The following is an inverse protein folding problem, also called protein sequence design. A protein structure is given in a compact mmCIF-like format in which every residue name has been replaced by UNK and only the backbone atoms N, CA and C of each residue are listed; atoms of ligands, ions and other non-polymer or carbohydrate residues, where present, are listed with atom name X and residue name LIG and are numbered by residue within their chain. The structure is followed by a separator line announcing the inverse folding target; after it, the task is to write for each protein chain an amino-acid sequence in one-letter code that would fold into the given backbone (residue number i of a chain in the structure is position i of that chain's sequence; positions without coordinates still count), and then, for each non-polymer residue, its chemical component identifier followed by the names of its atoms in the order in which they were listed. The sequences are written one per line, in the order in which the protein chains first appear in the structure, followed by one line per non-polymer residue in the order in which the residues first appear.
data_IF_904793737358
#
_entry.id   IF_904793737358
#
_cell.length_a   1.000
_cell.length_b   1.000
_cell.length_c   1.000
_cell.angle_alpha   90.00
_cell.angle_beta   90.00
_cell.angle_gamma   90.00
#
_symmetry.space_group_name_H-M   'P 1'
#
loop_
_entity.id
_entity.type
_entity.pdbx_description
1 polymer ?
#
# COMPACT_ATOMS: atom_id res chain seq x y z
N UNK A 1 -55.38 39.00 32.52
CA UNK A 1 -55.40 37.79 31.89
C UNK A 1 -53.71 37.82 30.67
N UNK A 2 -52.69 37.75 31.29
CA UNK A 2 -51.55 38.05 30.78
C UNK A 2 -51.23 36.69 30.43
N UNK A 3 -51.12 36.53 28.72
CA UNK A 3 -50.02 35.16 28.06
C UNK A 3 -48.79 35.28 27.98
N UNK A 4 -48.83 34.19 28.49
CA UNK A 4 -47.27 33.67 28.83
C UNK A 4 -46.76 33.18 27.02
N UNK A 5 -46.01 33.68 25.73
CA UNK A 5 -45.79 33.25 24.88
C UNK A 5 -44.67 32.24 24.99
N UNK A 6 -44.89 31.35 25.18
CA UNK A 6 -43.45 30.04 25.37
C UNK A 6 -42.54 30.07 23.95
N UNK A 7 -41.51 30.40 24.27
CA UNK A 7 -40.01 30.47 23.13
C UNK A 7 -40.18 28.73 22.84
N UNK A 8 -39.44 28.65 21.98
CA UNK A 8 -39.44 27.19 21.62
C UNK A 8 -38.36 26.95 21.19
N UNK A 9 -36.77 27.16 21.71
CA UNK A 9 -35.72 27.04 21.35
C UNK A 9 -35.61 25.49 20.41
N UNK A 10 -35.47 25.87 19.60
CA UNK A 10 -35.07 24.36 18.30
C UNK A 10 -33.51 24.51 18.05
N UNK A 11 -33.18 23.55 19.29
CA UNK A 11 -31.33 23.08 19.28
C UNK A 11 -31.21 22.49 17.91
N UNK A 12 -30.72 23.38 16.93
CA UNK A 12 -30.02 22.81 15.77
C UNK A 12 -28.64 21.93 15.93
N UNK A 13 -28.87 20.58 16.10
CA UNK A 13 -27.77 20.00 15.85
C UNK A 13 -26.73 19.14 14.63
N UNK A 14 -25.73 20.39 14.43
CA UNK A 14 -24.98 20.49 13.66
C UNK A 14 -24.47 19.07 13.58
N UNK A 15 -24.30 18.19 12.63
CA UNK A 15 -23.61 17.33 12.26
C UNK A 15 -22.56 17.70 11.38
N UNK A 16 -21.30 17.70 12.05
CA UNK A 16 -20.29 18.00 11.68
C UNK A 16 -19.27 16.61 10.90
N UNK A 17 -19.65 17.30 9.68
CA UNK A 17 -18.86 15.51 8.75
C UNK A 17 -17.47 15.23 9.38
N UNK A 18 -17.60 13.42 9.60
CA UNK A 18 -16.74 12.72 10.10
C UNK A 18 -15.95 12.86 9.28
N UNK A 19 -14.58 13.22 9.07
CA UNK A 19 -12.99 13.07 8.46
C UNK A 19 -13.25 11.23 8.20
N UNK A 20 -13.65 11.07 7.18
CA UNK A 20 -13.21 9.65 6.80
C UNK A 20 -11.71 9.03 7.41
N UNK A 21 -11.53 8.19 8.26
CA UNK A 21 -10.74 8.08 8.86
C UNK A 21 -10.01 7.18 7.42
N UNK A 22 -8.59 7.54 6.86
CA UNK A 22 -7.79 7.21 5.93
C UNK A 22 -7.85 5.40 6.31
N UNK A 23 -8.21 4.34 5.83
CA UNK A 23 -8.93 2.99 6.02
C UNK A 23 -7.23 1.99 6.26
N UNK A 24 -6.23 2.84 5.59
CA UNK A 24 -4.83 2.82 6.50
C UNK A 24 -4.53 2.63 7.50
N UNK A 25 -3.73 1.26 8.45
CA UNK A 25 -3.04 1.06 9.52
C UNK A 25 -1.96 2.42 9.66
N UNK A 26 -1.65 2.85 10.94
CA UNK A 26 -0.65 3.28 11.13
C UNK A 26 0.75 2.52 10.86
N UNK A 27 1.60 2.58 10.87
CA UNK A 27 3.15 2.10 10.71
C UNK A 27 4.24 2.86 11.77
N UNK A 28 5.13 2.27 11.99
CA UNK A 28 6.21 2.68 12.43
C UNK A 28 6.80 3.67 11.14
N UNK A 29 7.73 4.86 11.74
CA UNK A 29 8.54 6.39 11.26
C UNK A 29 9.37 5.49 10.39
N UNK A 30 10.37 4.85 11.02
CA UNK A 30 11.15 4.24 10.65
C UNK A 30 11.04 3.33 9.92
N UNK A 31 10.00 2.42 9.30
CA UNK A 31 9.85 1.53 8.55
C UNK A 31 10.45 1.61 7.07
N UNK A 32 11.25 0.94 6.38
CA UNK A 32 11.47 0.72 4.87
C UNK A 32 11.24 -0.04 4.33
N UNK A 33 10.96 0.35 3.00
CA UNK A 33 10.77 -1.19 2.32
C UNK A 33 11.56 -0.85 0.52
N UNK A 34 12.08 -1.75 0.60
CA UNK A 34 13.38 -1.55 -0.67
C UNK A 34 13.39 -2.93 -1.70
N UNK A 35 14.25 -2.63 -2.89
CA UNK A 35 14.64 -3.87 -3.72
C UNK A 35 15.95 -4.34 -3.03
N UNK A 36 15.95 -5.73 -2.61
CA UNK A 36 17.52 -6.05 -2.64
C UNK A 36 17.77 -6.76 -3.80
N UNK A 37 17.16 -6.79 -5.17
CA UNK A 37 17.25 -7.12 -6.34
C UNK A 37 16.05 -7.24 -6.55
N UNK A 38 15.71 -6.39 -7.91
CA UNK A 38 17.17 -5.59 -9.03
C UNK A 38 17.35 -4.52 -8.48
N UNK A 39 18.78 -3.81 -8.62
CA UNK A 39 18.53 -2.52 -8.55
C UNK A 39 18.28 -1.75 -9.73
N UNK A 40 18.30 -0.51 -9.57
CA UNK A 40 17.52 1.15 -10.10
C UNK A 40 19.01 0.28 -11.41
N UNK A 41 18.13 0.92 -13.04
CA UNK A 41 18.80 0.91 -14.24
C UNK A 41 19.50 -0.60 -14.65
N UNK A 42 19.07 -1.27 -13.43
CA UNK A 42 19.36 -2.92 -14.09
C UNK A 42 19.42 -3.48 -15.12
N UNK A 43 19.96 -4.30 -16.14
CA UNK A 43 19.64 -4.68 -17.52
C UNK A 43 19.98 -6.17 -17.28
N UNK A 44 18.47 -7.23 -17.50
CA UNK A 44 18.64 -8.48 -16.99
C UNK A 44 18.18 -9.10 -18.38
N UNK A 45 18.66 -10.60 -18.46
CA UNK A 45 18.03 -11.50 -19.48
C UNK A 45 17.28 -12.37 -19.04
N UNK A 46 15.81 -12.59 -19.52
CA UNK A 46 14.72 -12.97 -19.41
C UNK A 46 14.33 -13.02 -17.96
N UNK A 47 13.24 -13.94 -17.51
CA UNK A 47 13.06 -14.26 -16.26
C UNK A 47 14.12 -13.99 -14.96
N UNK A 48 13.93 -13.27 -14.14
CA UNK A 48 14.84 -13.05 -12.87
C UNK A 48 14.01 -13.63 -11.63
N UNK A 49 14.63 -13.64 -10.29
CA UNK A 49 14.25 -13.17 -9.11
C UNK A 49 14.24 -11.89 -8.59
N UNK A 50 12.59 -11.20 -7.62
CA UNK A 50 13.18 -10.24 -7.71
C UNK A 50 12.97 -10.69 -6.07
N UNK A 51 13.67 -9.69 -5.52
CA UNK A 51 13.85 -10.03 -3.30
C UNK A 51 13.87 -8.59 -3.03
N UNK A 52 12.74 -8.78 -2.09
CA UNK A 52 12.40 -7.58 -1.36
C UNK A 52 12.71 -7.34 -0.05
N UNK A 53 13.06 -5.87 0.13
CA UNK A 53 13.75 -5.87 1.52
C UNK A 53 12.82 -4.60 2.12
N UNK A 54 12.63 -5.40 3.72
CA UNK A 54 11.78 -4.85 4.71
C UNK A 54 12.40 -4.78 6.14
N UNK A 55 12.37 -3.55 7.10
CA UNK A 55 13.13 -3.07 8.19
C UNK A 55 11.65 -2.64 9.03
N UNK A 56 12.05 -2.70 10.23
CA UNK A 56 11.40 -2.38 11.01
C UNK A 56 9.97 -2.61 11.21
N UNK A 57 9.60 -3.43 10.21
CA UNK A 57 8.44 -4.25 10.13
C UNK A 57 8.27 -5.49 9.66
N UNK A 58 6.86 -6.81 10.46
CA UNK A 58 7.46 -8.05 9.94
C UNK A 58 6.32 -8.45 8.47
N UNK A 59 6.88 -9.02 8.21
CA UNK A 59 6.55 -9.98 7.02
C UNK A 59 5.36 -11.00 7.24
N UNK A 60 4.04 -10.81 6.78
CA UNK A 60 3.00 -11.44 7.34
C UNK A 60 2.30 -12.17 5.94
N UNK A 61 1.23 -12.77 5.73
CA UNK A 61 0.16 -13.51 5.38
C UNK A 61 -0.64 -12.88 5.58
N UNK A 62 -1.74 -12.72 4.07
CA UNK A 62 -2.49 -11.61 4.09
C UNK A 62 -3.91 -12.41 4.77
N UNK A 63 -4.35 -11.78 5.55
CA UNK A 63 -5.40 -11.65 6.42
C UNK A 63 -5.48 -11.85 7.98
N UNK A 64 -3.79 -12.03 8.20
CA UNK A 64 -3.38 -11.44 9.43
C UNK A 64 -2.98 -10.13 9.93
N UNK A 65 -3.86 -10.32 11.08
CA UNK A 65 -3.36 -8.81 11.81
C UNK A 65 -2.82 -8.71 13.00
N UNK A 66 -1.35 -9.28 12.55
CA UNK A 66 -0.17 -8.68 13.48
C UNK A 66 0.06 -7.18 13.29
N UNK A 67 0.80 -6.81 14.65
CA UNK A 67 1.14 -5.49 15.07
C UNK A 67 2.11 -5.38 14.54
N UNK A 68 2.50 -4.01 13.45
CA UNK A 68 3.45 -3.83 12.71
C UNK A 68 4.29 -4.80 11.99
N UNK A 69 2.94 -5.26 10.95
CA UNK A 69 3.38 -6.40 10.06
C UNK A 69 2.56 -6.28 8.38
N UNK A 70 2.86 -6.73 7.51
CA UNK A 70 2.17 -6.53 6.49
C UNK A 70 2.94 -7.91 5.07
N UNK A 71 1.76 -7.90 4.40
CA UNK A 71 2.86 -8.78 2.88
C UNK A 71 2.58 -7.77 1.56
N UNK A 72 3.92 -8.60 1.04
CA UNK A 72 4.55 -7.59 0.06
C UNK A 72 3.04 -7.45 -1.67
N UNK A 73 3.18 -6.71 -1.84
CA UNK A 73 2.71 -6.50 -3.30
C UNK A 73 3.55 -5.66 -4.51
N UNK A 74 4.12 -6.03 -5.94
CA UNK A 74 4.75 -5.53 -6.42
C UNK A 74 4.07 -4.80 -7.61
N UNK A 75 4.16 -3.59 -8.29
CA UNK A 75 3.49 -2.89 -8.68
C UNK A 75 4.44 -3.05 -10.06
N UNK A 76 4.12 -3.12 -11.59
CA UNK A 76 4.85 -2.57 -12.69
C UNK A 76 3.83 -1.96 -14.08
N UNK A 77 4.78 -1.13 -14.30
CA UNK A 77 4.63 0.09 -14.79
C UNK A 77 3.23 1.13 -14.73
N UNK A 78 2.74 0.97 -13.30
CA UNK A 78 2.12 1.73 -12.64
C UNK A 78 2.55 3.01 -12.29
N UNK A 79 2.00 3.88 -13.22
CA UNK A 79 2.03 5.25 -12.91
C UNK A 79 0.97 6.46 -12.03
N UNK A 80 -0.25 5.78 -11.86
CA UNK A 80 -1.37 6.33 -11.10
C UNK A 80 -0.75 6.59 -9.42
N UNK A 81 -1.06 7.17 -8.58
CA UNK A 81 -1.07 7.36 -7.16
C UNK A 81 -1.93 6.13 -6.21
N UNK A 82 -1.21 5.07 -5.33
CA UNK A 82 -1.75 4.62 -4.59
C UNK A 82 -3.23 5.65 -4.37
N UNK A 83 -4.37 4.72 -3.96
CA UNK A 83 -5.52 5.32 -3.30
C UNK A 83 -5.22 4.73 -1.85
N UNK A 84 -4.97 5.57 -0.92
CA UNK A 84 -4.66 5.14 0.24
C UNK A 84 -6.19 4.39 0.80
N UNK A 85 -7.61 4.73 0.61
CA UNK A 85 -8.86 4.45 0.92
C UNK A 85 -9.44 3.18 0.40
N UNK A 86 -8.65 2.71 -0.08
CA UNK A 86 -9.05 1.54 -1.16
C UNK A 86 -7.70 0.21 -1.57
N UNK A 87 -8.08 -0.81 -1.27
CA UNK A 87 -7.49 -2.25 -1.43
C UNK A 87 -6.30 -2.01 -2.50
N UNK A 88 -4.87 -2.00 -2.06
CA UNK A 88 -4.21 -2.52 -3.39
C UNK A 88 -4.62 -3.68 -4.65
N UNK A 89 -4.91 -2.99 -5.54
CA UNK A 89 -5.39 -3.81 -6.49
C UNK A 89 -4.96 -5.35 -6.59
N UNK A 90 -4.88 -5.89 -7.54
CA UNK A 90 -4.61 -7.43 -8.04
C UNK A 90 -4.75 -7.71 -9.56
N UNK A 91 -3.94 -8.09 -10.08
CA UNK A 91 -4.05 -8.11 -11.54
C UNK A 91 -2.77 -7.83 -12.40
N UNK A 92 -2.24 -7.89 -13.47
CA UNK A 92 -1.15 -8.21 -13.76
C UNK A 92 0.45 -7.15 -13.77
N UNK A 93 -0.99 -6.02 -13.77
CA UNK A 93 0.24 -4.64 -12.92
C UNK A 93 0.75 -4.64 -11.15
N UNK A 94 -0.12 -5.04 -10.50
CA UNK A 94 0.09 -5.65 -9.36
C UNK A 94 -0.40 -6.96 -8.44
N UNK A 95 0.75 -7.48 -8.48
CA UNK A 95 1.29 -8.01 -7.95
C UNK A 95 1.11 -8.41 -6.31
N UNK A 96 0.24 -9.87 -6.36
CA UNK A 96 0.14 -9.80 -4.62
C UNK A 96 1.34 -11.09 -4.29
N UNK A 97 1.38 -10.81 -2.94
CA UNK A 97 2.32 -11.72 -2.63
C UNK A 97 1.80 -12.19 -0.74
N UNK A 98 0.59 -12.77 -1.13
CA UNK A 98 -0.36 -12.52 0.18
C UNK A 98 0.20 -14.11 1.35
N UNK A 99 1.19 -14.97 0.86
CA UNK A 99 1.80 -16.25 1.54
C UNK A 99 2.70 -15.60 2.43
N UNK A 100 2.83 -14.32 2.47
CA UNK A 100 4.63 -14.23 3.51
C UNK A 100 5.99 -14.30 2.44
N UNK A 101 5.67 -14.44 1.16
CA UNK A 101 6.99 -14.12 0.33
C UNK A 101 7.47 -12.72 0.41
N UNK A 102 9.08 -13.00 0.33
CA UNK A 102 10.15 -12.04 0.20
C UNK A 102 11.15 -11.95 -1.31
N UNK A 103 10.51 -12.82 -2.01
CA UNK A 103 10.92 -13.13 -3.04
C UNK A 103 10.01 -13.63 -4.15
N UNK A 104 10.31 -13.50 -5.67
CA UNK A 104 9.37 -14.07 -6.70
C UNK A 104 9.99 -14.26 -8.37
N UNK A 105 9.89 -15.34 -8.51
CA UNK A 105 9.93 -15.02 -9.89
C UNK A 105 9.16 -14.38 -10.94
N UNK A 106 9.93 -12.86 -11.82
CA UNK A 106 9.60 -12.24 -12.18
C UNK A 106 9.75 -12.37 -13.59
N UNK A 107 8.96 -12.16 -14.88
CA UNK A 107 8.83 -12.58 -16.13
C UNK A 107 8.26 -11.41 -16.80
N UNK A 108 8.88 -10.71 -17.32
CA UNK A 108 8.27 -9.40 -18.51
C UNK A 108 9.02 -9.68 -19.74
N UNK A 109 8.04 -9.03 -20.61
CA UNK A 109 8.44 -8.49 -22.15
C UNK A 109 9.78 -8.40 -22.03
N UNK A 110 10.58 -8.15 -23.26
CA UNK A 110 11.47 -7.32 -23.24
C UNK A 110 11.22 -5.63 -23.71
N UNK A 111 12.14 -4.90 -22.73
CA UNK A 111 11.98 -3.32 -23.14
C UNK A 111 11.89 -3.05 -21.68
N UNK A 112 11.73 -1.62 -21.18
CA UNK A 112 12.32 -1.04 -20.56
C UNK A 112 10.66 -0.66 -19.64
N UNK A 113 11.03 -1.31 -18.06
CA UNK A 113 9.97 -1.45 -17.70
C UNK A 113 10.21 -0.54 -15.62
N UNK A 114 9.37 -0.19 -14.91
CA UNK A 114 9.10 0.04 -13.88
C UNK A 114 8.67 -0.58 -12.66
N UNK A 115 9.28 -0.74 -11.61
CA UNK A 115 9.11 -1.65 -10.93
C UNK A 115 8.85 -0.29 -9.02
N UNK A 116 8.08 -0.77 -8.49
CA UNK A 116 8.24 0.00 -7.12
C UNK A 116 7.33 -1.25 -5.73
N UNK A 117 7.71 -1.32 -4.96
CA UNK A 117 7.11 -2.43 -3.72
C UNK A 117 6.23 -1.55 -3.18
N UNK A 118 5.19 -2.26 -2.82
CA UNK A 118 4.19 -1.68 -1.34
C UNK A 118 3.51 -2.98 -0.53
N UNK A 119 4.05 -2.39 1.00
CA UNK A 119 3.49 -3.12 1.94
C UNK A 119 1.51 -2.81 2.12
N UNK A 120 0.88 -4.41 1.90
CA UNK A 120 -0.27 -4.47 2.58
C UNK A 120 -0.51 -4.21 3.95
N UNK A 121 -1.77 -4.03 3.86
CA UNK A 121 -1.87 -4.19 5.77
C UNK A 121 -2.66 -5.73 5.57
N UNK A 122 -3.48 -6.42 6.45
CA UNK A 122 -3.80 -7.80 6.40
C UNK A 122 -5.22 -7.57 5.56
N UNK A 123 -5.97 -6.22 5.67
CA UNK A 123 -6.86 -6.32 4.20
C UNK A 123 -6.28 -5.93 2.84
N UNK A 124 -5.60 -5.47 2.67
CA UNK A 124 -4.81 -5.48 1.46
C UNK A 124 -4.70 -3.73 1.13
N UNK A 125 -5.23 -3.34 2.84
CA UNK A 125 -4.91 -1.87 2.75
C UNK A 125 -3.41 -0.91 2.63
N UNK A 126 -3.14 0.01 1.80
CA UNK A 126 -2.06 0.80 2.11
C UNK A 126 -1.50 1.20 3.63
N UNK A 127 -0.48 0.88 4.24
CA UNK A 127 -0.52 1.75 5.34
C UNK A 127 -0.71 3.45 5.32
N UNK A 128 -0.79 4.01 6.66
CA UNK A 128 -0.95 5.11 6.36
C UNK A 128 0.01 5.75 7.63
N UNK A 129 1.11 7.10 6.81
CA UNK A 129 1.51 6.83 5.40
C UNK A 129 1.96 6.00 4.83
N UNK A 130 1.63 5.73 3.12
CA UNK A 130 1.52 4.41 2.89
C UNK A 130 3.35 4.09 2.83
N UNK A 131 3.37 2.78 2.86
CA UNK A 131 4.91 2.46 2.52
C UNK A 131 4.89 1.27 1.27
N UNK A 132 6.27 2.19 0.85
CA UNK A 132 6.57 1.92 -0.99
C UNK A 132 7.61 2.34 -0.62
N UNK A 133 8.36 1.08 -1.85
CA UNK A 133 10.03 1.79 -2.04
C UNK A 133 9.92 2.59 -3.38
N UNK A 134 11.38 3.12 -3.27
CA UNK A 134 11.61 3.92 -4.27
C UNK A 134 11.22 3.24 -5.51
N UNK A 135 11.05 3.75 -6.79
CA UNK A 135 10.24 3.14 -8.07
C UNK A 135 11.53 3.78 -9.01
N UNK A 136 12.03 1.92 -9.15
CA UNK A 136 13.27 1.64 -9.86
C UNK A 136 12.51 1.53 -11.53
N UNK A 137 13.95 1.05 -12.34
CA UNK A 137 13.51 1.06 -13.44
C UNK A 137 14.18 -0.22 -14.38
N UNK A 138 13.81 -0.63 -14.89
CA UNK A 138 14.87 -2.15 -14.94
C UNK A 138 14.66 -2.08 -16.69
N UNK A 139 15.54 -2.87 -17.39
CA UNK A 139 15.31 -3.22 -19.29
C UNK A 139 16.33 -5.00 -19.00
N UNK A 140 14.54 -5.22 -19.55
CA UNK A 140 14.76 -6.83 -19.92
C UNK A 140 15.49 -7.16 -21.28
N UNK A 141 16.36 -7.53 -21.50
CA UNK A 141 16.79 -8.13 -23.41
C UNK A 141 16.17 -9.26 -23.39
#
# INVERSE_FOLDING_TARGET
MTIARLVMLSAVLALLPSLADAQGKPRPPDATLYFVWPQDGATIKGGFWCRFGLRNMGVTHAGDSFQNSGHHHLLIDVNDPLNPNEPIPQDKSHLHFGAGQTEARIELPPGKHTLQLVLGDAAHYPFNPPLVSDKITVRIK
#
